data_IF_302215804527
#
_entry.id   IF_302215804527
#
_cell.length_a   1.000
_cell.length_b   1.000
_cell.length_c   1.000
_cell.angle_alpha   90.00
_cell.angle_beta   90.00
_cell.angle_gamma   90.00
#
_symmetry.space_group_name_H-M   'P 1'
#
loop_
_entity.id
_entity.type
_entity.pdbx_description
1 polymer ?
#
# COMPACT_ATOMS: atom_id res chain seq x y z
N UNK A 1 -9.71 17.93 27.17
CA UNK A 1 -8.52 17.20 26.43
C UNK A 1 -9.39 16.11 25.99
N UNK A 2 -9.89 16.04 24.14
CA UNK A 2 -10.47 14.86 24.07
C UNK A 2 -10.01 13.70 23.75
N UNK A 3 -9.79 13.27 24.53
CA UNK A 3 -9.06 11.30 24.28
C UNK A 3 -9.56 11.08 23.15
N UNK A 4 -8.78 11.20 21.92
CA UNK A 4 -9.92 10.63 20.81
C UNK A 4 -9.67 9.08 20.70
N UNK A 5 -10.80 8.45 21.12
CA UNK A 5 -10.67 7.00 21.33
C UNK A 5 -10.62 6.35 19.77
N UNK A 6 -9.64 5.61 20.03
CA UNK A 6 -9.08 4.79 18.58
C UNK A 6 -10.33 3.90 18.76
N UNK A 7 -10.55 3.48 17.38
CA UNK A 7 -11.39 1.86 17.51
C UNK A 7 -10.51 1.26 16.93
N UNK A 8 -10.79 -0.43 17.09
CA UNK A 8 -10.13 -1.05 16.08
C UNK A 8 -10.54 -1.44 14.95
N UNK A 9 -9.77 -1.76 13.82
CA UNK A 9 -9.71 -1.97 12.57
C UNK A 9 -11.08 -2.31 11.99
N UNK A 10 -11.43 -3.41 12.68
CA UNK A 10 -12.55 -4.24 12.17
C UNK A 10 -13.58 -4.45 13.33
N UNK A 11 -14.20 -3.58 14.26
CA UNK A 11 -15.42 -3.62 15.22
C UNK A 11 -15.43 -4.77 15.55
N UNK A 12 -16.78 -4.85 14.37
CA UNK A 12 -17.61 -6.26 14.21
C UNK A 12 -16.87 -7.73 14.87
N UNK A 13 -16.22 -7.93 13.89
CA UNK A 13 -14.80 -9.56 14.03
C UNK A 13 -14.19 -9.30 14.99
N UNK A 14 -13.73 -7.90 15.68
CA UNK A 14 -13.26 -7.95 16.91
C UNK A 14 -14.23 -8.00 18.38
N UNK A 15 -15.24 -7.42 18.01
CA UNK A 15 -16.47 -8.04 18.92
C UNK A 15 -17.05 -9.29 19.05
N UNK A 16 -16.92 -9.96 18.05
CA UNK A 16 -17.11 -11.71 17.99
C UNK A 16 -16.09 -12.34 18.49
N UNK A 17 -14.95 -12.12 18.18
CA UNK A 17 -13.92 -12.96 18.74
C UNK A 17 -13.64 -12.81 20.40
N UNK A 18 -13.88 -11.30 20.78
CA UNK A 18 -13.86 -10.74 22.12
C UNK A 18 -14.82 -11.96 23.02
N UNK A 19 -16.31 -11.77 22.48
CA UNK A 19 -17.60 -12.55 23.14
C UNK A 19 -17.18 -13.64 23.50
N UNK A 20 -16.26 -14.94 22.65
CA UNK A 20 -16.33 -16.07 22.63
C UNK A 20 -15.06 -16.50 23.34
N UNK A 21 -13.93 -15.45 23.65
CA UNK A 21 -12.48 -15.63 23.82
C UNK A 21 -11.91 -15.65 24.99
N UNK A 22 -13.25 -13.94 25.80
CA UNK A 22 -13.00 -13.25 26.84
C UNK A 22 -14.14 -13.44 27.95
N UNK A 23 -13.41 -12.97 29.06
CA UNK A 23 -15.07 -12.95 29.71
C UNK A 23 -15.16 -11.64 30.23
N UNK A 24 -14.93 -10.46 29.55
CA UNK A 24 -15.82 -8.87 29.86
C UNK A 24 -16.66 -8.89 29.45
N UNK A 25 -17.18 -7.63 29.83
CA UNK A 25 -18.30 -7.25 29.85
C UNK A 25 -19.26 -6.74 28.66
N UNK A 26 -20.09 -6.88 28.18
CA UNK A 26 -20.73 -6.32 27.11
C UNK A 26 -20.34 -4.50 26.52
N UNK A 27 -20.98 -4.19 27.60
CA UNK A 27 -20.38 -2.33 28.14
C UNK A 27 -18.85 -2.50 27.78
N UNK A 28 -17.80 -2.91 28.25
CA UNK A 28 -16.24 -3.12 27.79
C UNK A 28 -16.17 -3.14 26.46
N UNK A 29 -16.96 -4.63 25.61
CA UNK A 29 -16.52 -4.75 24.54
C UNK A 29 -16.91 -3.97 23.37
N UNK A 30 -18.11 -3.08 23.95
CA UNK A 30 -18.94 -1.81 23.39
C UNK A 30 -18.11 -0.66 23.20
N UNK A 31 -17.70 -0.21 24.76
CA UNK A 31 -16.64 0.49 24.75
C UNK A 31 -15.60 0.65 23.61
N UNK A 32 -15.15 -0.29 23.82
CA UNK A 32 -13.57 -0.88 23.49
C UNK A 32 -13.76 -1.07 21.19
N UNK A 33 -14.79 -1.51 21.23
CA UNK A 33 -14.72 -1.60 19.70
C UNK A 33 -15.78 -0.67 18.80
N UNK A 34 -16.10 0.40 19.64
CA UNK A 34 -17.09 1.53 19.30
C UNK A 34 -18.92 1.33 18.82
N UNK A 35 -19.33 0.14 19.28
CA UNK A 35 -20.91 -0.31 18.95
C UNK A 35 -21.47 0.15 20.36
N UNK A 36 -22.27 -0.16 20.15
CA UNK A 36 -23.74 0.14 20.93
C UNK A 36 -24.20 -1.53 21.94
N UNK A 37 -24.05 -1.44 22.98
CA UNK A 37 -24.08 -2.78 23.77
C UNK A 37 -25.19 -3.69 23.26
N UNK A 38 -25.93 -2.84 22.58
CA UNK A 38 -27.07 -3.75 21.73
C UNK A 38 -26.85 -4.66 20.77
N UNK A 39 -26.03 -3.76 20.22
CA UNK A 39 -25.21 -4.68 18.73
C UNK A 39 -24.42 -5.68 19.65
N UNK A 40 -23.76 -5.20 20.48
CA UNK A 40 -23.09 -6.53 21.48
C UNK A 40 -23.54 -8.05 21.59
N UNK A 41 -24.51 -7.63 22.10
CA UNK A 41 -25.76 -8.42 22.63
C UNK A 41 -26.54 -9.08 21.36
N UNK A 42 -26.71 -8.28 20.17
CA UNK A 42 -27.11 -9.17 19.19
C UNK A 42 -25.73 -9.60 18.37
N UNK A 43 -24.89 -9.57 18.20
CA UNK A 43 -23.48 -10.30 17.99
C UNK A 43 -23.45 -11.30 18.98
N UNK A 44 -23.46 -10.90 20.25
CA UNK A 44 -23.33 -12.80 21.01
C UNK A 44 -24.74 -13.75 20.73
N UNK A 45 -25.90 -13.16 20.41
CA UNK A 45 -27.18 -13.62 20.03
C UNK A 45 -27.26 -14.04 18.69
N UNK A 46 -26.18 -14.26 17.52
CA UNK A 46 -25.88 -14.76 16.37
C UNK A 46 -27.24 -13.65 15.04
N UNK A 47 -27.08 -13.05 16.12
CA UNK A 47 -28.23 -11.81 14.98
C UNK A 47 -27.50 -10.77 13.96
N UNK A 48 -26.30 -10.30 14.33
CA UNK A 48 -25.87 -8.79 13.85
C UNK A 48 -24.73 -9.24 13.18
N UNK A 49 -23.92 -10.28 12.96
CA UNK A 49 -22.86 -10.58 12.66
C UNK A 49 -22.63 -12.70 12.26
N UNK A 50 -23.44 -12.96 11.69
CA UNK A 50 -23.78 -14.36 11.38
C UNK A 50 -22.87 -14.01 9.59
N UNK A 51 -21.97 -14.62 9.75
CA UNK A 51 -20.93 -15.31 8.96
C UNK A 51 -19.51 -14.12 9.32
N UNK A 52 -19.40 -13.59 9.78
CA UNK A 52 -18.01 -13.14 10.41
C UNK A 52 -17.49 -13.58 11.12
N UNK A 53 -16.11 -13.73 10.59
CA UNK A 53 -14.77 -14.66 11.31
C UNK A 53 -14.01 -14.04 12.42
N UNK A 54 -14.24 -14.11 13.31
CA UNK A 54 -13.62 -13.44 14.41
C UNK A 54 -12.02 -13.29 14.50
N UNK A 55 -11.90 -12.02 14.35
CA UNK A 55 -10.56 -11.39 14.25
C UNK A 55 -9.95 -11.17 15.88
N UNK A 56 -8.56 -11.87 16.26
CA UNK A 56 -7.84 -11.49 17.45
C UNK A 56 -7.46 -10.23 17.59
N UNK A 57 -8.04 -9.26 18.46
CA UNK A 57 -6.98 -8.12 18.91
C UNK A 57 -5.98 -7.95 19.12
N UNK A 58 -5.02 -9.00 19.73
CA UNK A 58 -3.88 -9.37 19.94
C UNK A 58 -2.88 -9.51 19.45
N UNK A 59 -3.21 -10.93 18.21
CA UNK A 59 -2.69 -10.95 17.31
C UNK A 59 -2.37 -9.85 16.44
N UNK A 60 -3.21 -9.02 15.90
CA UNK A 60 -3.21 -8.15 15.39
C UNK A 60 -2.75 -6.56 15.61
N UNK A 61 -2.03 -7.07 17.14
CA UNK A 61 -1.52 -5.86 18.00
C UNK A 61 -1.94 -4.76 18.04
N UNK A 62 -3.78 -4.80 18.62
CA UNK A 62 -4.49 -3.91 18.51
C UNK A 62 -4.73 -3.80 20.26
N UNK A 63 -4.13 -4.90 20.73
CA UNK A 63 -4.78 -5.02 22.08
C UNK A 63 -3.22 -5.69 22.78
N UNK A 64 -3.16 -5.42 24.08
CA UNK A 64 -2.08 -6.18 25.07
C UNK A 64 -3.03 -7.20 25.94
N UNK A 65 -2.01 -8.38 26.35
CA UNK A 65 -2.53 -9.38 26.81
C UNK A 65 -3.00 -8.74 28.35
N UNK A 66 -1.64 -8.13 29.06
CA UNK A 66 -2.03 -7.23 30.25
C UNK A 66 -3.38 -6.87 30.46
N UNK A 67 -3.34 -5.77 29.38
CA UNK A 67 -5.16 -5.19 29.15
C UNK A 67 -5.87 -6.13 29.38
N UNK A 68 -5.98 -6.73 28.83
CA UNK A 68 -7.25 -7.45 28.63
C UNK A 68 -7.50 -8.13 30.21
N UNK A 69 -6.08 -8.99 30.84
CA UNK A 69 -6.25 -9.25 32.75
C UNK A 69 -6.61 -8.30 33.26
N UNK A 70 -6.30 -7.19 32.84
CA UNK A 70 -6.56 -5.93 33.70
C UNK A 70 -8.04 -5.81 33.77
N UNK A 71 -8.92 -5.77 32.80
CA UNK A 71 -9.99 -5.14 32.45
C UNK A 71 -10.74 -6.41 32.63
N UNK A 72 -10.44 -8.40 32.54
CA UNK A 72 -10.71 -9.09 32.97
C UNK A 72 -11.16 -9.88 34.84
N UNK A 73 -10.37 -8.62 35.54
CA UNK A 73 -10.76 -8.54 37.03
C UNK A 73 -11.32 -7.27 37.10
N UNK A 74 -11.27 -6.18 36.64
CA UNK A 74 -12.17 -5.27 36.84
C UNK A 74 -13.42 -4.82 35.78
N UNK A 75 -14.78 -5.17 36.11
CA UNK A 75 -15.65 -5.23 35.42
C UNK A 75 -15.96 -3.64 34.70
N UNK A 76 -15.32 -2.58 35.81
CA UNK A 76 -15.53 -1.02 35.46
C UNK A 76 -14.20 -0.45 34.91
N UNK A 77 -13.31 -1.11 34.46
CA UNK A 77 -12.16 -0.83 33.60
C UNK A 77 -12.68 -1.05 32.17
N UNK A 78 -12.47 -0.02 31.84
CA UNK A 78 -12.11 0.40 30.06
C UNK A 78 -11.48 0.12 29.40
N UNK A 79 -11.04 -1.06 28.62
CA UNK A 79 -9.95 -1.13 27.68
C UNK A 79 -9.32 -0.21 26.52
N UNK A 80 -8.33 0.22 27.05
CA UNK A 80 -7.92 1.44 26.03
C UNK A 80 -7.16 0.40 24.95
N UNK A 81 -7.17 1.16 23.47
CA UNK A 81 -6.36 0.34 22.66
C UNK A 81 -4.23 0.54 22.43
N UNK A 82 -4.07 -0.60 22.68
CA UNK A 82 -2.64 -0.22 22.48
C UNK A 82 -1.96 -0.56 21.27
N UNK A 83 -1.83 0.46 20.04
CA UNK A 83 -1.08 0.47 18.77
C UNK A 83 0.07 0.07 18.72
N UNK A 84 0.10 -1.02 18.28
CA UNK A 84 1.57 -1.96 17.91
C UNK A 84 2.50 -1.12 16.82
N UNK A 85 3.40 -0.99 16.96
CA UNK A 85 4.26 -0.32 15.42
C UNK A 85 3.76 -0.95 14.40
N UNK A 86 3.72 -2.57 14.56
CA UNK A 86 3.37 -3.23 13.01
C UNK A 86 1.64 -2.88 12.99
N UNK A 87 1.03 -2.63 13.74
CA UNK A 87 -0.77 -1.71 13.13
C UNK A 87 -0.14 -0.72 12.54
N UNK A 88 0.87 0.26 13.25
CA UNK A 88 0.90 1.33 12.15
C UNK A 88 1.51 1.45 11.09
N UNK A 89 2.25 -0.06 10.83
CA UNK A 89 3.19 0.12 9.48
C UNK A 89 1.66 -0.33 8.55
N UNK A 90 1.06 -1.43 8.89
CA UNK A 90 -0.15 -1.90 7.83
C UNK A 90 -1.02 -0.99 7.56
N UNK A 91 -1.22 0.47 8.55
CA UNK A 91 -2.05 1.34 8.37
C UNK A 91 -1.43 2.34 7.19
N UNK A 92 -0.07 2.64 7.38
CA UNK A 92 0.38 3.31 6.39
C UNK A 92 0.81 2.17 4.98
N UNK A 93 0.77 1.06 5.04
CA UNK A 93 1.75 0.51 4.13
C UNK A 93 0.19 -0.35 3.51
N UNK A 94 -0.39 0.03 3.08
CA UNK A 94 -1.34 -0.04 1.89
C UNK A 94 -0.40 0.07 0.74
N UNK A 95 0.53 -0.86 0.20
CA UNK A 95 1.43 -0.36 -0.52
C UNK A 95 0.32 -0.18 -1.61
N UNK A 96 0.90 0.85 -2.62
CA UNK A 96 -0.25 1.58 -3.42
C UNK A 96 -0.10 0.03 -4.48
N UNK A 97 -0.95 -0.50 -4.84
CA UNK A 97 -1.72 -1.62 -5.46
C UNK A 97 -1.43 -1.06 -6.98
N UNK A 98 -0.80 -1.94 -7.89
CA UNK A 98 -0.78 -1.11 -9.14
C UNK A 98 -2.47 -1.28 -9.58
N UNK A 99 -2.72 0.42 -9.84
CA UNK A 99 -4.15 0.42 -10.22
C UNK A 99 -4.77 -0.36 -11.53
N UNK A 100 -5.23 -1.44 -11.46
CA UNK A 100 -5.97 -1.94 -12.85
C UNK A 100 -5.78 -0.59 -13.72
N UNK A 101 -5.23 -1.31 -15.41
CA UNK A 101 -5.08 0.15 -16.27
C UNK A 101 -6.86 -0.38 -17.08
N UNK A 102 -7.57 0.29 -17.53
CA UNK A 102 -8.40 -0.52 -18.23
C UNK A 102 -7.87 -0.40 -20.01
N UNK A 103 -8.41 -1.18 -20.32
CA UNK A 103 -8.00 -1.69 -21.48
C UNK A 103 -7.83 -0.61 -22.56
N UNK A 104 -8.98 0.56 -22.80
CA UNK A 104 -8.79 1.44 -23.75
C UNK A 104 -7.62 2.04 -23.45
N UNK A 105 -6.93 2.48 -21.92
CA UNK A 105 -5.78 3.26 -21.70
C UNK A 105 -4.27 2.09 -21.59
N UNK A 106 -4.60 1.01 -22.40
CA UNK A 106 -3.51 0.01 -22.47
C UNK A 106 -2.41 0.49 -23.72
N UNK A 107 -3.24 1.35 -25.14
CA UNK A 107 -2.01 1.76 -25.95
C UNK A 107 -1.62 2.81 -25.39
N UNK A 108 -1.56 3.66 -24.25
CA UNK A 108 -1.78 5.11 -23.68
C UNK A 108 0.17 4.47 -23.53
N UNK A 109 0.23 3.84 -22.67
CA UNK A 109 0.95 3.16 -22.17
C UNK A 109 2.51 2.77 -23.40
N UNK A 110 2.31 2.56 -24.54
CA UNK A 110 3.72 2.26 -25.78
C UNK A 110 4.01 3.48 -26.04
N UNK A 111 2.63 4.89 -26.07
CA UNK A 111 3.15 5.90 -26.26
C UNK A 111 3.83 6.82 -25.40
N UNK A 112 3.37 6.59 -23.71
CA UNK A 112 4.68 7.19 -23.18
C UNK A 112 5.66 6.70 -23.02
N UNK A 113 5.87 5.20 -23.11
CA UNK A 113 7.45 4.73 -23.02
C UNK A 113 8.44 5.49 -24.10
N UNK A 114 7.43 5.40 -25.43
CA UNK A 114 8.18 5.90 -26.67
C UNK A 114 8.36 7.55 -26.41
N UNK A 115 7.81 8.01 -25.98
CA UNK A 115 7.94 9.64 -25.13
C UNK A 115 9.42 9.64 -24.66
N UNK A 116 9.33 8.95 -23.31
CA UNK A 116 10.35 8.76 -22.48
C UNK A 116 11.84 7.92 -22.83
N UNK A 117 11.67 7.34 -24.00
CA UNK A 117 13.03 6.63 -24.16
C UNK A 117 13.55 8.10 -25.22
N UNK A 118 13.15 8.78 -26.16
CA UNK A 118 13.15 10.21 -27.14
C UNK A 118 13.57 11.49 -26.02
N UNK A 119 13.00 11.50 -25.06
CA UNK A 119 13.36 12.69 -24.32
C UNK A 119 14.32 12.74 -23.48
N UNK A 120 14.50 11.50 -22.98
CA UNK A 120 15.31 11.00 -21.75
C UNK A 120 16.56 9.68 -22.44
N UNK A 121 17.14 9.62 -23.10
CA UNK A 121 17.76 8.14 -23.52
C UNK A 121 18.69 7.55 -22.16
N UNK A 122 18.93 8.28 -21.50
CA UNK A 122 19.32 8.18 -20.02
C UNK A 122 18.75 7.34 -19.14
N UNK A 123 17.40 7.21 -19.27
CA UNK A 123 16.77 6.41 -18.30
C UNK A 123 16.82 4.93 -18.20
N UNK A 124 17.23 4.12 -17.03
CA UNK A 124 17.04 2.52 -17.02
C UNK A 124 15.87 2.53 -17.63
N UNK A 125 15.49 0.89 -18.43
CA UNK A 125 14.14 0.35 -18.24
C UNK A 125 13.43 0.07 -16.63
N UNK A 126 14.46 -0.42 -15.70
CA UNK A 126 14.07 -1.08 -14.60
C UNK A 126 13.27 0.63 -13.82
N UNK A 127 14.03 1.47 -14.28
CA UNK A 127 12.74 2.24 -14.18
C UNK A 127 11.72 3.09 -14.45
N UNK A 128 12.04 2.79 -16.14
CA UNK A 128 10.45 2.99 -16.57
C UNK A 128 9.91 2.09 -16.57
N UNK A 129 9.89 0.86 -16.60
CA UNK A 129 9.00 -0.45 -15.69
C UNK A 129 8.08 0.10 -14.67
N UNK A 130 8.58 0.48 -13.37
CA UNK A 130 8.34 1.10 -11.94
C UNK A 130 7.29 2.42 -12.35
N UNK A 131 7.48 3.21 -13.62
CA UNK A 131 6.82 4.07 -13.33
C UNK A 131 5.59 4.19 -14.05
N UNK A 132 5.73 3.71 -15.35
CA UNK A 132 4.79 3.56 -15.88
C UNK A 132 4.01 1.98 -15.72
N UNK A 133 3.96 1.51 -15.23
CA UNK A 133 4.06 -0.31 -14.83
C UNK A 133 3.44 -1.06 -16.03
N UNK A 134 4.89 -1.41 -16.40
CA UNK A 134 4.59 -1.99 -18.10
C UNK A 134 5.27 -3.27 -17.34
N UNK A 135 5.75 -4.02 -19.03
CA UNK A 135 7.10 -5.27 -18.56
C UNK A 135 7.95 -4.69 -19.70
N UNK A 136 9.25 -5.52 -18.97
CA UNK A 136 10.40 -5.50 -19.22
C UNK A 136 10.12 -5.74 -21.38
N UNK A 137 9.69 -6.87 -21.13
CA UNK A 137 9.56 -6.89 -23.04
C UNK A 137 9.23 -5.80 -23.89
N UNK A 138 8.18 -5.52 -23.37
CA UNK A 138 7.80 -4.46 -23.75
C UNK A 138 8.19 -3.05 -24.08
N UNK A 139 8.77 -2.45 -22.90
CA UNK A 139 10.00 -2.04 -23.04
C UNK A 139 11.29 -2.11 -24.19
N UNK A 140 12.13 -3.17 -24.51
CA UNK A 140 12.90 -3.57 -25.29
C UNK A 140 12.40 -3.50 -26.31
N UNK A 141 10.98 -4.11 -26.64
CA UNK A 141 10.27 -4.33 -27.96
C UNK A 141 10.23 -2.33 -28.49
N UNK A 142 10.08 -1.61 -27.62
CA UNK A 142 10.34 -0.02 -28.44
C UNK A 142 11.41 0.26 -28.65
N UNK A 143 12.15 0.00 -27.57
CA UNK A 143 13.59 0.54 -28.01
C UNK A 143 14.74 -0.19 -29.42
N UNK A 144 13.75 -1.59 -29.49
CA UNK A 144 14.10 -2.23 -30.54
C UNK A 144 13.37 -1.90 -31.95
N UNK A 145 12.49 -1.37 -31.62
CA UNK A 145 11.41 -0.55 -32.60
C UNK A 145 10.50 -2.17 -33.10
N UNK A 146 10.80 -2.76 -32.52
CA UNK A 146 10.37 -4.60 -33.08
C UNK A 146 9.03 -4.17 -32.36
N UNK A 147 7.97 -3.77 -31.36
CA UNK A 147 6.87 -3.64 -31.47
C UNK A 147 5.83 -3.59 -32.72
N UNK A 148 4.65 -4.41 -32.47
CA UNK A 148 3.86 -5.34 -33.46
C UNK A 148 2.51 -3.78 -33.85
N UNK A 149 2.72 -3.20 -33.05
CA UNK A 149 1.76 -1.73 -33.42
C UNK A 149 2.85 -0.16 -33.50
N UNK A 150 4.55 -0.64 -33.77
CA UNK A 150 4.90 0.39 -33.94
C UNK A 150 4.76 1.77 -34.74
N UNK A 151 4.08 1.15 -35.99
CA UNK A 151 3.81 2.84 -36.84
C UNK A 151 2.74 3.23 -36.17
N UNK A 152 1.90 2.77 -35.21
CA UNK A 152 0.73 3.71 -34.88
C UNK A 152 1.08 4.29 -33.41
N UNK A 153 2.41 4.05 -32.96
CA UNK A 153 2.66 4.58 -31.64
C UNK A 153 3.20 5.85 -31.56
N UNK A 154 2.66 7.14 -31.38
CA UNK A 154 2.87 8.62 -30.83
C UNK A 154 3.24 9.18 -29.45
N UNK A 155 4.54 9.77 -29.67
CA UNK A 155 4.96 10.26 -28.54
C UNK A 155 4.66 11.00 -28.05
N UNK A 156 3.70 10.11 -26.66
CA UNK A 156 2.79 11.18 -26.03
C UNK A 156 3.28 11.51 -24.42
N UNK A 157 3.05 12.44 -24.14
CA UNK A 157 3.60 12.72 -22.47
C UNK A 157 2.92 11.66 -21.69
N UNK A 158 3.87 11.28 -20.65
CA UNK A 158 3.30 10.57 -19.53
C UNK A 158 2.45 10.81 -18.82
N UNK A 159 2.70 12.29 -18.87
CA UNK A 159 1.94 13.20 -17.62
C UNK A 159 0.80 14.10 -18.25
N UNK A 160 0.96 14.09 -19.61
CA UNK A 160 -0.37 14.62 -19.98
C UNK A 160 -1.94 13.50 -20.49
N UNK A 161 -0.78 12.02 -20.37
CA UNK A 161 -1.87 11.11 -20.11
C UNK A 161 -2.33 10.52 -19.18
N UNK A 162 -1.78 11.10 -17.94
CA UNK A 162 -2.24 10.95 -16.30
C UNK A 162 -1.93 9.53 -15.87
N UNK A 163 -0.88 9.20 -16.77
CA UNK A 163 0.37 7.51 -16.05
C UNK A 163 0.82 7.98 -15.01
N UNK A 164 1.76 8.82 -15.06
CA UNK A 164 2.56 9.60 -13.98
C UNK A 164 2.05 11.25 -13.23
N UNK A 165 2.83 11.27 -12.01
CA UNK A 165 2.66 12.77 -11.73
C UNK A 165 3.79 13.81 -12.78
N UNK A 166 3.72 14.91 -12.34
CA UNK A 166 5.45 15.88 -11.99
C UNK A 166 5.89 15.32 -11.72
N UNK A 167 5.73 14.98 -10.25
CA UNK A 167 6.89 15.15 -9.18
C UNK A 167 7.32 13.92 -9.35
N UNK A 168 6.68 13.07 -9.95
CA UNK A 168 7.32 11.53 -10.37
C UNK A 168 7.97 11.50 -10.88
N UNK A 169 7.78 11.79 -12.70
CA UNK A 169 8.10 12.14 -13.87
C UNK A 169 9.91 13.30 -13.37
N UNK A 170 9.78 14.32 -12.77
CA UNK A 170 11.29 15.09 -12.34
C UNK A 170 11.98 14.43 -11.72
N UNK A 171 11.71 13.53 -10.84
CA UNK A 171 12.19 12.77 -9.45
C UNK A 171 13.38 11.48 -10.36
N UNK A 172 12.15 10.76 -11.21
CA UNK A 172 13.01 9.77 -12.22
C UNK A 172 14.33 10.60 -13.43
N UNK A 173 14.08 11.54 -13.42
CA UNK A 173 14.99 12.32 -14.51
C UNK A 173 16.24 12.70 -13.51
N UNK A 174 15.83 13.45 -12.09
CA UNK A 174 16.80 13.90 -11.45
C UNK A 174 17.75 12.61 -11.52
N UNK A 175 17.26 11.51 -10.96
CA UNK A 175 17.74 10.17 -10.79
C UNK A 175 18.66 9.64 -11.86
N UNK A 176 17.89 9.84 -13.17
CA UNK A 176 18.34 8.76 -13.90
C UNK A 176 19.92 9.92 -14.31
N UNK A 177 19.76 11.42 -14.12
CA UNK A 177 21.06 11.55 -14.36
C UNK A 177 22.11 11.49 -13.48
N UNK A 178 21.83 11.47 -12.11
CA UNK A 178 22.88 11.17 -11.44
C UNK A 178 23.36 9.73 -11.69
N UNK A 179 22.74 8.66 -12.34
CA UNK A 179 23.12 7.21 -12.59
C UNK A 179 24.27 7.37 -13.37
N UNK A 180 23.57 8.25 -15.13
CA UNK A 180 24.27 8.33 -15.97
C UNK A 180 25.56 8.87 -15.61
N UNK A 181 25.83 9.79 -14.74
CA UNK A 181 26.98 10.25 -14.20
C UNK A 181 27.72 9.45 -13.41
N UNK A 182 27.01 8.48 -12.64
CA UNK A 182 27.97 7.58 -11.98
C UNK A 182 28.84 6.59 -13.07
N UNK A 183 27.82 6.10 -13.88
CA UNK A 183 27.55 4.80 -14.63
C UNK A 183 29.47 5.21 -15.36
N UNK A 184 29.27 6.70 -16.16
CA UNK A 184 30.70 7.25 -16.89
C UNK A 184 31.69 7.70 -15.94
N UNK A 185 31.64 7.79 -14.74
CA UNK A 185 32.53 8.29 -13.70
C UNK A 185 33.53 6.31 -13.38
N UNK A 186 32.45 5.17 -13.27
CA UNK A 186 33.30 3.77 -13.48
C UNK A 186 33.71 3.64 -14.18
N UNK A 187 33.24 4.17 -15.48
CA UNK A 187 34.03 4.14 -16.79
C UNK A 187 35.36 4.07 -17.27
N UNK A 188 35.65 5.39 -16.47
CA UNK A 188 37.01 6.04 -16.86
C UNK A 188 37.91 5.74 -15.44
N UNK A 189 37.19 5.22 -14.41
CA UNK A 189 38.31 4.40 -13.62
C UNK A 189 38.27 3.07 -14.33
N UNK A 190 37.52 2.51 -14.95
CA UNK A 190 37.99 1.55 -14.96
C UNK A 190 39.36 0.59 -16.11
N UNK A 191 39.31 2.11 -17.48
CA UNK A 191 40.27 2.23 -18.06
C UNK A 191 41.22 2.45 -17.35
N UNK A 192 41.69 3.29 -16.56
CA UNK A 192 42.82 4.07 -15.86
C UNK A 192 43.30 2.99 -15.15
N UNK A 193 42.36 1.84 -14.78
CA UNK A 193 42.81 0.62 -14.18
C UNK A 193 43.71 -0.43 -15.47
N UNK A 194 43.39 -0.32 -16.32
CA UNK A 194 44.10 -1.06 -17.68
C UNK A 194 45.05 -0.83 -18.38
N UNK A 195 45.61 0.66 -18.35
CA UNK A 195 46.76 0.75 -18.77
C UNK A 195 47.78 0.77 -17.46
#
# INVERSE_FOLDING_TARGET
MSKKTKYPLMPKATAVWMIDNTILTFDQIAVFCGLHPLEVKGIADGEVATGIFGVDPIVSGQLSKEELERCSKNPKATLQIHLSAAYEGVMKGAKKRAKYTPIARRQDKPDAIFWLLKNFPEINDATIIKLIGTTKLTVASLRDRSHWNIENIRQRDPVLLGICSQVDLDRVVEQAKLEAKTEAKNEAKTEEKKS
#
